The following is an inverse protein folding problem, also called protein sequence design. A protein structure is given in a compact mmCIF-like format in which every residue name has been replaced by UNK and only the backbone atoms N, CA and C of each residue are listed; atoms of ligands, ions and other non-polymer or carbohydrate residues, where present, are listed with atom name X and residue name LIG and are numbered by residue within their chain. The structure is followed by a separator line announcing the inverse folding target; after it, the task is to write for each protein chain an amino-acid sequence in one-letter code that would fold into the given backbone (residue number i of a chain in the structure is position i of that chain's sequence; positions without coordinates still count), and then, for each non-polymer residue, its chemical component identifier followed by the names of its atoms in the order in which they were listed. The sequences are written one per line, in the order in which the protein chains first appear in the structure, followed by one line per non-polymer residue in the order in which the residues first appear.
data_IF_847814035584
#
_entry.id   IF_847814035584
#
_cell.length_a   1.000
_cell.length_b   1.000
_cell.length_c   1.000
_cell.angle_alpha   90.00
_cell.angle_beta   90.00
_cell.angle_gamma   90.00
#
_symmetry.space_group_name_H-M   'P 1'
#
loop_
_entity.id
_entity.type
_entity.pdbx_description
1 polymer ?
#
# COMPACT_ATOMS: atom_id res chain seq x y z
N UNK A 1 -16.90 -7.00 8.21
CA UNK A 1 -17.33 -6.02 8.37
C UNK A 1 -17.60 -5.69 9.90
N UNK A 2 -18.30 -6.70 10.53
CA UNK A 2 -18.54 -6.11 12.04
C UNK A 2 -17.38 -5.99 13.52
N UNK A 3 -16.79 -6.79 12.81
CA UNK A 3 -15.05 -6.98 13.48
C UNK A 3 -14.33 -5.17 13.02
N UNK A 4 -14.14 -4.89 11.90
CA UNK A 4 -14.17 -3.71 11.56
C UNK A 4 -14.58 -2.57 12.29
N UNK A 5 -15.75 -2.34 12.13
CA UNK A 5 -16.46 -1.28 13.11
C UNK A 5 -16.37 -1.54 14.64
N UNK A 6 -16.03 -2.84 15.46
CA UNK A 6 -15.77 -3.02 16.82
C UNK A 6 -14.49 -2.46 17.27
N UNK A 7 -13.35 -2.95 15.92
CA UNK A 7 -12.36 -2.53 16.47
C UNK A 7 -12.18 -0.68 16.37
N UNK A 8 -12.78 -0.07 15.58
CA UNK A 8 -12.73 1.46 15.83
C UNK A 8 -13.46 1.73 17.40
N UNK A 9 -14.78 1.26 17.26
CA UNK A 9 -15.25 1.63 19.04
C UNK A 9 -14.67 0.82 19.70
N UNK A 10 -13.60 0.06 19.81
CA UNK A 10 -12.96 -0.26 21.15
C UNK A 10 -11.85 -0.03 21.11
N UNK A 11 -11.36 0.99 19.88
CA UNK A 11 -9.85 1.46 19.86
C UNK A 11 -9.18 0.14 19.79
N UNK A 12 -9.10 -1.24 19.07
CA UNK A 12 -8.22 -1.92 19.16
C UNK A 12 -7.41 -1.49 17.79
N UNK A 13 -6.39 -2.10 17.85
CA UNK A 13 -5.15 -1.87 17.06
C UNK A 13 -5.13 -2.28 15.80
N UNK A 14 -5.88 -3.59 15.62
CA UNK A 14 -6.33 -4.23 14.67
C UNK A 14 -7.55 -5.47 14.84
N UNK A 15 -8.02 -5.89 13.64
CA UNK A 15 -8.94 -7.33 13.60
C UNK A 15 -8.17 -8.37 13.00
N UNK A 16 -8.65 -9.55 13.44
CA UNK A 16 -8.88 -10.99 12.59
C UNK A 16 -9.68 -11.44 12.83
N UNK A 17 -10.04 -12.07 11.64
CA UNK A 17 -11.27 -13.33 10.96
C UNK A 17 -10.74 -14.45 10.93
N UNK A 18 -10.96 -15.56 11.64
CA UNK A 18 -10.34 -16.94 11.46
C UNK A 18 -11.50 -17.38 11.27
N UNK A 19 -11.49 -18.80 9.97
CA UNK A 19 -13.10 -19.89 9.86
C UNK A 19 -12.45 -20.64 10.83
N UNK A 20 -13.77 -20.74 11.08
CA UNK A 20 -14.16 -22.06 12.70
C UNK A 20 -15.34 -22.61 12.15
N UNK A 21 -15.68 -23.70 12.67
CA UNK A 21 -16.54 -25.00 12.64
C UNK A 21 -18.26 -24.63 13.22
N UNK A 22 -18.90 -24.01 11.83
CA UNK A 22 -19.80 -22.94 12.13
C UNK A 22 -19.91 -21.33 11.61
N UNK A 23 -18.92 -20.93 11.75
CA UNK A 23 -18.99 -19.47 10.95
C UNK A 23 -17.52 -18.89 11.18
N UNK A 24 -17.31 -17.67 11.41
CA UNK A 24 -16.02 -17.02 11.66
C UNK A 24 -15.68 -16.86 13.07
N UNK A 25 -14.68 -16.85 13.62
CA UNK A 25 -14.34 -16.00 14.85
C UNK A 25 -13.64 -14.63 14.35
N UNK A 26 -14.06 -13.85 15.04
CA UNK A 26 -13.83 -12.32 15.24
C UNK A 26 -12.83 -11.76 16.43
N UNK A 27 -11.68 -11.88 16.05
CA UNK A 27 -10.32 -10.97 17.07
C UNK A 27 -10.31 -9.53 17.36
N UNK A 28 -10.28 -9.01 18.12
CA UNK A 28 -9.53 -7.67 18.62
C UNK A 28 -8.20 -7.68 19.08
N UNK A 29 -7.16 -7.37 18.54
CA UNK A 29 -5.55 -7.24 18.75
C UNK A 29 -5.20 -5.73 19.27
N UNK A 30 -5.06 -5.39 20.52
CA UNK A 30 -4.16 -4.21 21.37
C UNK A 30 -2.33 -4.59 20.87
N UNK A 31 -2.17 -3.65 20.56
CA UNK A 31 -0.34 -3.93 20.82
C UNK A 31 0.48 -2.99 20.38
N UNK A 32 1.03 -2.47 21.17
CA UNK A 32 2.06 -1.13 20.79
C UNK A 32 2.61 -1.29 19.76
N UNK A 33 3.42 -2.26 19.28
CA UNK A 33 4.08 -2.83 18.28
C UNK A 33 3.20 -2.55 16.86
N UNK A 34 1.85 -2.86 17.04
CA UNK A 34 1.02 -3.06 16.33
C UNK A 34 0.43 -1.53 15.61
N UNK A 35 0.22 -0.70 16.78
CA UNK A 35 0.50 1.04 16.79
C UNK A 35 1.45 1.28 16.35
N UNK A 36 2.59 1.32 16.23
CA UNK A 36 4.05 1.60 15.79
C UNK A 36 4.04 1.64 14.49
N UNK A 37 3.61 0.12 14.26
CA UNK A 37 4.05 -0.10 12.88
C UNK A 37 3.27 1.44 11.64
N UNK A 38 4.31 2.07 11.13
CA UNK A 38 3.41 3.05 9.79
C UNK A 38 2.49 2.50 8.91
N UNK A 39 1.35 3.71 9.23
CA UNK A 39 0.22 3.31 8.21
C UNK A 39 0.40 3.25 7.01
N UNK A 40 1.63 3.48 6.37
CA UNK A 40 2.18 3.24 5.23
C UNK A 40 3.47 2.90 4.77
N UNK A 41 4.13 1.84 4.13
CA UNK A 41 5.45 1.71 3.90
C UNK A 41 5.60 1.27 2.62
N UNK A 42 6.73 1.76 1.62
CA UNK A 42 7.32 1.27 -0.01
C UNK A 42 7.02 0.12 0.31
N UNK A 43 7.58 -0.61 0.92
CA UNK A 43 7.50 -2.33 1.06
C UNK A 43 6.10 -3.04 0.53
N UNK A 44 5.11 -2.48 1.25
CA UNK A 44 3.66 -2.96 1.31
C UNK A 44 3.28 -2.17 -0.11
N UNK A 45 3.48 -1.02 -0.56
CA UNK A 45 3.10 -0.50 -1.61
C UNK A 45 3.70 -1.21 -2.72
N UNK A 46 5.07 -1.66 -2.57
CA UNK A 46 5.21 -2.63 -3.87
C UNK A 46 4.69 -3.50 -4.16
N UNK A 47 4.58 -4.25 -3.25
CA UNK A 47 4.10 -5.93 -3.23
C UNK A 47 2.78 -5.90 -3.63
N UNK A 48 1.53 -4.60 -2.97
CA UNK A 48 0.25 -4.85 -3.46
C UNK A 48 0.21 -4.21 -4.76
N UNK A 49 1.05 -3.63 -5.28
CA UNK A 49 0.98 -3.30 -6.75
C UNK A 49 1.35 -4.22 -7.20
N UNK A 50 2.45 -4.75 -7.44
CA UNK A 50 2.68 -5.73 -7.87
C UNK A 50 1.82 -6.91 -8.07
N UNK A 51 1.27 -7.32 -6.96
CA UNK A 51 0.40 -8.50 -6.58
C UNK A 51 -1.66 -7.56 -7.63
N UNK A 52 -1.45 -6.51 -7.74
CA UNK A 52 -2.56 -6.23 -8.24
C UNK A 52 -2.34 -6.02 -9.74
N UNK A 53 -1.06 -6.02 -10.62
CA UNK A 53 -0.54 -5.79 -12.01
C UNK A 53 -0.52 -7.67 -12.48
N UNK A 54 -0.49 -7.81 -11.60
CA UNK A 54 -0.33 -9.25 -11.94
C UNK A 54 -2.06 -10.38 -11.99
N UNK A 55 -2.91 -9.50 -11.04
CA UNK A 55 -4.23 -10.39 -11.11
C UNK A 55 -5.30 -9.75 -11.94
N UNK A 56 -5.16 -8.34 -12.01
CA UNK A 56 -6.11 -7.72 -12.80
C UNK A 56 -5.31 -7.20 -13.96
N UNK A 57 -6.20 -6.70 -15.33
CA UNK A 57 -5.86 -6.36 -16.54
C UNK A 57 -5.91 -4.74 -16.41
N UNK A 58 -4.75 -3.81 -15.96
CA UNK A 58 -5.15 -2.27 -15.70
C UNK A 58 -4.33 -1.55 -16.60
N UNK A 59 -4.74 -0.45 -16.45
CA UNK A 59 -3.68 0.58 -16.89
C UNK A 59 -2.28 0.68 -15.47
N UNK A 60 -0.96 0.14 -15.96
CA UNK A 60 -0.53 0.37 -14.64
C UNK A 60 -0.09 1.60 -14.00
N UNK A 61 0.15 2.74 -15.16
CA UNK A 61 0.52 4.40 -14.96
C UNK A 61 -0.88 4.75 -14.42
N UNK A 62 -2.09 4.85 -15.10
CA UNK A 62 -3.26 4.71 -14.44
C UNK A 62 -3.40 4.48 -12.88
N UNK A 63 -3.48 2.94 -12.71
CA UNK A 63 -3.85 2.69 -11.35
C UNK A 63 -2.74 3.37 -9.80
N UNK A 64 -1.26 3.96 -10.59
CA UNK A 64 -0.21 3.98 -9.91
C UNK A 64 -0.31 5.54 -9.30
N UNK A 65 -0.75 6.18 -10.56
CA UNK A 65 -0.65 7.91 -10.40
C UNK A 65 -2.04 7.87 -9.61
N UNK A 66 -3.37 6.89 -10.15
CA UNK A 66 -4.44 7.32 -9.29
C UNK A 66 -4.49 7.23 -8.15
N UNK A 67 -3.52 6.16 -7.53
CA UNK A 67 -3.68 5.56 -5.83
C UNK A 67 -2.97 6.45 -5.36
N UNK A 68 -1.41 7.39 -6.35
CA UNK A 68 -0.94 8.21 -5.50
C UNK A 68 -1.61 9.42 -5.21
N UNK A 69 -2.29 9.88 -6.02
CA UNK A 69 -3.39 10.77 -6.08
C UNK A 69 -4.42 10.36 -4.34
N UNK A 70 -5.18 9.40 -4.54
CA UNK A 70 -5.83 9.33 -3.37
C UNK A 70 -5.36 9.13 -2.70
N UNK A 71 -3.66 9.13 -2.07
CA UNK A 71 -2.92 8.63 -1.16
C UNK A 71 -2.59 10.30 -0.34
N UNK A 72 -3.08 11.21 -1.17
CA UNK A 72 -2.58 12.44 -1.33
C UNK A 72 -0.44 12.17 -1.34
N UNK A 73 -0.08 11.48 -2.03
CA UNK A 73 1.12 11.27 -1.45
C UNK A 73 1.80 12.16 -3.03
N UNK A 74 2.77 12.95 -2.92
CA UNK A 74 3.31 14.13 -3.96
C UNK A 74 3.85 12.79 -5.03
N UNK A 75 4.20 13.13 -5.96
CA UNK A 75 4.73 12.57 -7.33
C UNK A 75 5.21 13.29 -8.11
N UNK A 76 6.37 12.93 -9.34
CA UNK A 76 6.46 13.62 -9.73
C UNK A 76 6.04 12.81 -11.42
N UNK A 77 6.19 13.14 -12.38
CA UNK A 77 6.12 12.63 -13.57
C UNK A 77 6.52 13.26 -14.67
N UNK A 78 7.22 12.14 -15.34
CA UNK A 78 7.88 12.57 -16.56
C UNK A 78 7.55 11.63 -17.89
N UNK A 79 8.25 11.67 -18.95
CA UNK A 79 7.37 10.69 -19.94
C UNK A 79 7.91 9.35 -19.61
N UNK A 80 7.23 8.31 -19.18
CA UNK A 80 7.43 6.82 -18.83
C UNK A 80 7.83 6.81 -17.93
N UNK A 81 8.46 7.53 -16.95
CA UNK A 81 8.93 7.85 -15.24
C UNK A 81 7.80 8.40 -14.33
N UNK A 82 7.23 7.47 -13.15
CA UNK A 82 6.78 8.22 -12.06
C UNK A 82 7.55 7.87 -11.29
N UNK A 83 8.07 9.41 -10.19
CA UNK A 83 8.86 8.85 -8.99
C UNK A 83 7.91 9.76 -7.61
N UNK A 84 8.02 8.98 -6.61
CA UNK A 84 7.07 9.59 -5.36
C UNK A 84 8.20 9.20 -4.33
N UNK A 85 7.55 10.40 -3.59
CA UNK A 85 8.67 10.94 -2.20
C UNK A 85 7.57 10.17 -0.86
N UNK A 86 7.67 8.81 0.01
CA UNK A 86 6.85 8.26 0.80
C UNK A 86 7.18 9.52 2.07
N UNK A 87 6.47 9.84 3.27
CA UNK A 87 6.51 10.16 4.25
C UNK A 87 7.44 10.58 5.10
N UNK A 88 7.71 8.91 4.88
CA UNK A 88 9.05 7.79 5.73
C UNK A 88 10.73 8.77 4.73
N UNK A 89 10.68 9.40 3.71
CA UNK A 89 12.00 10.12 3.00
C UNK A 89 12.00 8.37 1.99
N UNK A 90 11.20 7.58 2.00
CA UNK A 90 11.77 6.45 0.69
C UNK A 90 11.41 7.45 -0.53
N UNK A 91 11.76 6.50 -1.37
CA UNK A 91 11.30 6.73 -3.37
C UNK A 91 11.08 6.01 -3.74
N UNK A 92 10.05 6.03 -4.25
CA UNK A 92 9.35 4.55 -5.12
C UNK A 92 10.00 5.67 -6.77
N UNK A 93 10.44 4.92 -7.25
CA UNK A 93 10.82 5.39 -9.10
C UNK A 93 9.80 3.62 -10.09
N UNK A 94 8.75 3.74 -10.58
CA UNK A 94 8.15 3.51 -11.98
C UNK A 94 8.32 3.81 -13.09
N UNK A 95 8.67 2.95 -13.74
CA UNK A 95 9.21 3.32 -15.40
C UNK A 95 7.97 2.47 -15.86
N UNK A 96 7.92 3.16 -17.14
CA UNK A 96 6.35 2.39 -17.54
C UNK A 96 6.75 2.35 -19.50
N UNK A 97 6.03 1.29 -20.09
CA UNK A 97 6.12 1.74 -21.43
C UNK A 97 5.21 2.45 -21.92
N UNK A 98 5.35 2.58 -23.87
CA UNK A 98 4.63 3.48 -24.65
C UNK A 98 2.83 3.16 -24.11
N UNK A 99 2.47 1.73 -23.94
CA UNK A 99 1.43 1.50 -23.69
C UNK A 99 0.75 1.32 -22.16
N UNK A 100 1.41 1.93 -20.94
CA UNK A 100 1.39 2.38 -19.73
C UNK A 100 1.57 1.13 -18.48
N UNK A 101 2.15 -0.14 -19.30
CA UNK A 101 2.73 -1.52 -18.41
C UNK A 101 4.34 -1.08 -17.98
N UNK A 102 3.68 -1.26 -16.09
CA UNK A 102 5.29 -0.82 -15.59
C UNK A 102 6.13 -1.75 -16.04
N UNK A 103 8.05 -1.27 -16.78
CA UNK A 103 8.96 -1.91 -17.14
C UNK A 103 9.48 -2.47 -15.91
N UNK A 104 9.82 -1.68 -14.94
CA UNK A 104 10.61 -1.13 -13.64
C UNK A 104 10.15 -0.90 -12.27
N UNK A 105 10.18 -1.11 -11.57
CA UNK A 105 9.76 -1.10 -10.04
C UNK A 105 10.80 -0.72 -9.09
N UNK A 106 11.08 0.44 -8.37
CA UNK A 106 12.27 0.73 -7.57
C UNK A 106 11.57 0.93 -6.45
N UNK A 107 12.20 0.82 -5.12
CA UNK A 107 12.29 1.25 -3.94
C UNK A 107 13.72 1.92 -3.48
N UNK A 108 13.99 2.64 -2.83
CA UNK A 108 15.16 3.09 -2.41
C UNK A 108 15.21 4.12 -1.02
N UNK A 109 15.92 3.83 -0.33
CA UNK A 109 15.74 4.26 1.29
C UNK A 109 16.33 5.77 1.38
N UNK A 110 15.90 6.70 1.79
CA UNK A 110 16.46 7.97 1.99
C UNK A 110 17.84 8.04 1.96
N UNK A 111 18.89 8.39 1.22
CA UNK A 111 20.32 8.74 1.63
C UNK A 111 20.27 9.72 2.68
N UNK A 112 21.14 8.92 4.00
CA UNK A 112 21.35 9.40 4.73
C UNK A 112 22.68 10.34 4.93
N UNK A 113 22.64 11.93 4.85
CA UNK A 113 23.62 12.53 5.05
C UNK A 113 24.33 12.74 6.43
#
# INVERSE_FOLDING_TARGET
MISMIASMISGASCHFRSPYEGGAAYLLITGREIDAQPAFDLTRLMHRFTDLISLYEVNHHNALTSYLAAKEIPFSELVGLVTARLASGEVLSVEFDETGRALSLNGALPAND
#
